data_IF_559034203077
#
_entry.id   IF_559034203077
#
_cell.length_a   1.000
_cell.length_b   1.000
_cell.length_c   1.000
_cell.angle_alpha   90.00
_cell.angle_beta   90.00
_cell.angle_gamma   90.00
#
_symmetry.space_group_name_H-M   'P 1'
#
loop_
_entity.id
_entity.type
_entity.pdbx_description
1 polymer ?
#
# COMPACT_ATOMS: atom_id res chain seq x y z
N UNK A 1 15.91 11.31 3.25
CA UNK A 1 14.58 11.18 3.45
C UNK A 1 14.14 10.12 2.89
N UNK A 2 13.21 9.25 3.59
CA UNK A 2 12.72 7.88 3.34
C UNK A 2 11.76 8.02 2.01
N UNK A 3 11.60 7.15 1.18
CA UNK A 3 11.45 7.20 -0.63
C UNK A 3 9.66 7.15 0.15
N UNK A 4 9.02 8.20 -0.49
CA UNK A 4 7.58 8.04 -0.30
C UNK A 4 7.10 6.53 -1.12
N UNK A 5 5.95 5.96 -0.30
CA UNK A 5 5.63 5.12 -1.08
C UNK A 5 3.44 5.08 -0.73
N UNK A 6 3.15 6.19 -1.87
CA UNK A 6 2.16 6.28 -1.77
C UNK A 6 1.03 5.69 -3.03
N UNK A 7 1.61 5.51 -4.22
CA UNK A 7 1.47 4.38 -4.97
C UNK A 7 2.44 2.84 -5.12
N UNK A 8 1.53 1.61 -5.29
CA UNK A 8 2.20 0.25 -5.29
C UNK A 8 1.57 0.12 -6.77
N UNK A 9 2.23 0.12 -7.86
CA UNK A 9 1.92 -0.34 -9.35
C UNK A 9 2.55 -1.88 -9.43
N UNK A 10 1.61 -2.64 -9.67
CA UNK A 10 1.93 -4.14 -10.02
C UNK A 10 2.01 -4.13 -11.09
N UNK A 11 2.91 -5.32 -12.01
CA UNK A 11 3.49 -4.82 -13.28
C UNK A 11 3.97 -6.11 -13.64
N UNK A 12 2.96 -7.46 -15.02
CA UNK A 12 3.47 -8.33 -15.30
C UNK A 12 4.77 -8.77 -15.25
N UNK A 13 5.07 -9.74 -14.66
CA UNK A 13 6.38 -9.84 -14.75
C UNK A 13 7.36 -10.35 -16.38
N UNK A 14 6.46 -11.32 -16.78
CA UNK A 14 7.40 -11.03 -17.92
C UNK A 14 7.20 -10.39 -19.42
N UNK A 15 6.75 -8.88 -19.17
CA UNK A 15 6.70 -8.19 -20.02
C UNK A 15 7.75 -6.60 -19.79
N UNK A 16 8.73 -6.96 -20.78
CA UNK A 16 9.41 -5.85 -20.81
C UNK A 16 9.40 -4.32 -21.12
N UNK A 17 8.25 -4.47 -21.89
CA UNK A 17 7.62 -3.36 -22.12
C UNK A 17 6.44 -2.35 -20.91
N UNK A 18 6.33 -3.23 -20.82
CA UNK A 18 5.90 -3.08 -19.06
C UNK A 18 6.38 -2.56 -18.03
N UNK A 19 7.24 -2.95 -17.69
CA UNK A 19 8.52 -3.06 -16.85
C UNK A 19 9.26 -1.42 -17.04
N UNK A 20 9.15 -1.25 -18.42
CA UNK A 20 9.79 0.25 -19.09
C UNK A 20 8.83 0.97 -19.05
N UNK A 21 7.29 1.02 -18.55
CA UNK A 21 6.21 2.00 -19.03
C UNK A 21 6.02 2.23 -17.76
N UNK A 22 6.29 1.20 -16.74
CA UNK A 22 6.08 1.41 -15.29
C UNK A 22 7.34 2.39 -14.72
N UNK A 23 8.34 2.41 -15.21
CA UNK A 23 9.32 3.24 -14.23
C UNK A 23 9.21 4.59 -15.15
N UNK A 24 8.67 5.04 -15.84
CA UNK A 24 8.10 6.19 -16.36
C UNK A 24 6.69 6.65 -15.88
N UNK A 25 5.80 5.79 -14.99
CA UNK A 25 4.81 6.13 -13.92
C UNK A 25 4.50 7.49 -13.10
N UNK A 26 5.86 7.38 -12.43
CA UNK A 26 5.88 7.82 -11.65
C UNK A 26 5.33 7.46 -10.29
N UNK A 27 5.09 5.75 -10.28
CA UNK A 27 4.74 5.38 -9.11
C UNK A 27 6.06 5.16 -8.11
N UNK A 28 5.50 5.26 -6.68
CA UNK A 28 6.54 5.56 -5.79
C UNK A 28 7.20 4.22 -5.53
N UNK A 29 6.28 2.70 -5.42
CA UNK A 29 7.04 1.24 -5.02
C UNK A 29 6.44 0.88 -6.74
N UNK A 30 7.07 -0.13 -7.10
CA UNK A 30 6.75 -0.92 -8.63
C UNK A 30 7.24 -2.49 -8.14
N UNK A 31 6.14 -3.07 -8.52
CA UNK A 31 5.90 -4.40 -7.88
C UNK A 31 5.88 -5.38 -9.41
N UNK A 32 6.95 -6.25 -9.40
CA UNK A 32 7.38 -7.09 -10.35
C UNK A 32 6.15 -8.01 -9.54
N UNK A 33 5.31 -9.11 -10.43
CA UNK A 33 4.30 -9.77 -10.32
C UNK A 33 4.10 -11.29 -11.11
N UNK A 34 4.69 -11.97 -10.45
CA UNK A 34 4.71 -13.43 -10.48
C UNK A 34 3.42 -14.29 -10.11
N UNK A 35 2.24 -13.73 -9.79
CA UNK A 35 0.98 -14.73 -9.53
C UNK A 35 0.48 -14.47 -10.79
N UNK A 36 -1.02 -14.00 -10.22
CA UNK A 36 -2.07 -14.04 -11.14
C UNK A 36 -1.89 -12.96 -12.97
N UNK A 37 -0.81 -12.19 -12.61
CA UNK A 37 -0.87 -11.30 -14.05
C UNK A 37 0.39 -12.00 -14.74
N UNK A 38 1.11 -13.02 -14.20
CA UNK A 38 2.05 -13.96 -14.83
C UNK A 38 1.62 -15.35 -15.17
N UNK A 39 1.03 -15.40 -15.79
CA UNK A 39 0.70 -17.16 -16.78
C UNK A 39 1.82 -17.95 -16.00
N UNK A 40 1.77 -19.05 -15.49
CA UNK A 40 2.41 -20.39 -15.31
C UNK A 40 3.70 -20.14 -16.17
N UNK A 41 3.52 -21.07 -17.19
CA UNK A 41 4.39 -21.09 -18.34
C UNK A 41 5.24 -20.02 -18.69
N UNK A 42 5.16 -18.61 -18.09
CA UNK A 42 5.97 -17.46 -18.20
C UNK A 42 6.64 -17.18 -16.94
N UNK A 43 6.40 -17.72 -15.84
CA UNK A 43 7.13 -17.27 -14.17
C UNK A 43 8.97 -17.52 -14.34
N UNK A 44 8.95 -18.48 -15.00
CA UNK A 44 10.67 -18.65 -15.13
C UNK A 44 11.12 -17.87 -15.93
N UNK A 45 10.55 -17.21 -17.25
CA UNK A 45 11.19 -15.65 -17.88
C UNK A 45 10.86 -15.06 -16.96
N UNK A 46 9.83 -14.57 -15.82
CA UNK A 46 9.69 -13.24 -15.10
C UNK A 46 10.84 -13.21 -14.15
N UNK A 47 11.00 -14.35 -13.56
CA UNK A 47 12.50 -14.44 -13.05
C UNK A 47 13.27 -14.11 -13.20
N UNK A 48 13.70 -14.57 -14.16
CA UNK A 48 15.54 -14.36 -15.09
C UNK A 48 14.82 -12.78 -15.29
N UNK A 49 13.99 -11.58 -14.82
CA UNK A 49 13.46 -10.58 -15.74
C UNK A 49 13.84 -9.79 -14.62
N UNK A 50 14.09 -10.27 -13.22
CA UNK A 50 13.74 -9.26 -12.20
C UNK A 50 14.90 -8.67 -11.96
N UNK A 51 15.93 -8.90 -11.80
CA UNK A 51 17.27 -8.32 -11.93
C UNK A 51 17.09 -6.96 -12.78
N UNK A 52 16.76 -7.07 -14.15
CA UNK A 52 17.04 -6.41 -14.86
C UNK A 52 15.77 -5.21 -15.01
N UNK A 53 14.13 -5.68 -14.32
CA UNK A 53 13.34 -5.14 -14.22
C UNK A 53 13.58 -3.86 -12.72
N UNK A 54 14.33 -4.73 -11.58
CA UNK A 54 14.80 -3.51 -10.42
C UNK A 54 15.38 -2.48 -10.63
N UNK A 55 16.90 -3.15 -11.58
CA UNK A 55 17.81 -2.14 -11.71
C UNK A 55 16.90 -0.47 -12.48
N UNK A 56 16.27 -1.12 -13.09
CA UNK A 56 15.90 0.17 -14.32
C UNK A 56 14.63 0.73 -13.25
N UNK A 57 13.76 0.18 -12.20
CA UNK A 57 13.17 0.80 -11.14
C UNK A 57 13.48 1.62 -9.97
N UNK A 58 14.61 1.15 -9.36
CA UNK A 58 15.78 1.89 -8.66
C UNK A 58 16.01 2.88 -9.37
N UNK A 59 16.67 2.64 -10.58
CA UNK A 59 17.36 3.96 -11.33
C UNK A 59 16.52 5.31 -11.75
N UNK A 60 15.07 5.24 -11.64
CA UNK A 60 13.83 5.85 -12.08
C UNK A 60 13.42 6.42 -10.56
N UNK A 61 14.15 6.08 -9.08
CA UNK A 61 13.86 6.45 -8.09
C UNK A 61 12.78 5.24 -7.20
N UNK A 62 12.11 4.83 -7.84
CA UNK A 62 11.19 3.80 -7.40
C UNK A 62 11.71 2.78 -6.51
N UNK A 63 10.77 2.08 -5.72
CA UNK A 63 11.02 1.29 -4.44
C UNK A 63 10.61 -0.26 -5.81
N UNK A 64 11.86 -1.37 -5.76
CA UNK A 64 11.77 -1.93 -6.45
C UNK A 64 10.84 -3.50 -5.08
N UNK A 65 9.87 -3.93 -5.84
CA UNK A 65 9.18 -4.93 -4.75
C UNK A 65 8.89 -5.77 -6.15
N UNK A 66 8.96 -7.16 -5.33
CA UNK A 66 8.09 -8.55 -5.90
C UNK A 66 6.75 -9.11 -5.19
N UNK A 67 5.53 -9.54 -5.93
CA UNK A 67 4.65 -10.37 -5.39
C UNK A 67 4.93 -11.89 -6.10
N UNK A 68 5.09 -12.77 -4.87
CA UNK A 68 5.54 -14.20 -4.89
C UNK A 68 3.99 -14.52 -4.82
N UNK A 69 3.70 -15.98 -5.67
CA UNK A 69 3.22 -16.83 -5.72
C UNK A 69 3.57 -17.69 -3.80
N UNK A 70 1.85 -18.04 -2.90
CA UNK A 70 2.21 -18.69 -1.98
C UNK A 70 3.17 -19.75 -1.84
N UNK A 71 4.35 -20.25 -0.84
CA UNK A 71 5.28 -20.83 -0.50
C UNK A 71 4.71 -22.48 -0.90
N UNK A 72 3.33 -22.67 -0.88
CA UNK A 72 2.97 -24.21 -0.87
C UNK A 72 2.92 -24.26 -2.72
N UNK A 73 2.88 -23.04 -3.06
CA UNK A 73 2.58 -23.12 -4.94
C UNK A 73 4.57 -23.13 -5.58
N UNK A 74 4.49 -21.92 -6.30
CA UNK A 74 5.75 -21.91 -6.75
C UNK A 74 6.47 -20.80 -6.02
N UNK A 75 5.96 -20.08 -4.94
CA UNK A 75 7.02 -19.12 -4.12
C UNK A 75 8.03 -19.49 -3.95
N UNK A 76 8.54 -20.69 -3.56
CA UNK A 76 10.03 -21.73 -3.53
C UNK A 76 10.45 -20.98 -4.33
N UNK A 77 10.22 -21.56 -5.30
CA UNK A 77 10.71 -21.84 -7.06
C UNK A 77 11.03 -19.66 -7.33
N UNK A 78 9.91 -18.79 -6.49
CA UNK A 78 10.12 -17.67 -7.10
C UNK A 78 11.61 -17.00 -6.48
N UNK A 79 11.32 -17.49 -5.32
CA UNK A 79 11.98 -16.75 -4.09
C UNK A 79 13.89 -16.80 -4.19
N UNK A 80 13.49 -18.44 -5.34
CA UNK A 80 15.33 -19.04 -5.50
C UNK A 80 15.91 -18.29 -6.58
N UNK A 81 14.55 -18.08 -8.10
CA UNK A 81 15.05 -17.37 -9.15
C UNK A 81 15.05 -16.09 -9.42
N UNK A 82 14.84 -15.16 -8.55
CA UNK A 82 15.01 -13.76 -8.37
C UNK A 82 15.98 -12.88 -8.08
N UNK A 83 16.10 -11.83 -8.34
CA UNK A 83 16.86 -10.99 -7.79
C UNK A 83 16.32 -10.35 -6.48
N UNK A 84 17.51 -10.00 -5.43
CA UNK A 84 16.65 -9.89 -3.93
C UNK A 84 16.11 -8.52 -4.15
N UNK A 85 15.03 -8.03 -3.32
CA UNK A 85 13.94 -7.08 -3.60
C UNK A 85 14.31 -6.35 -2.51
N UNK A 86 13.61 -5.06 -2.62
CA UNK A 86 13.87 -3.96 -1.28
C UNK A 86 12.21 -4.62 -0.40
N UNK A 87 11.42 -4.91 -1.40
CA UNK A 87 10.35 -5.37 -0.81
C UNK A 87 9.35 -6.84 -0.90
N UNK A 88 9.40 -7.61 -0.05
CA UNK A 88 8.60 -9.15 -0.95
C UNK A 88 7.55 -9.18 0.03
N UNK A 89 6.34 -9.39 -1.39
CA UNK A 89 5.18 -9.04 -1.00
C UNK A 89 4.66 -11.15 -1.14
N UNK A 90 3.69 -11.81 -0.40
CA UNK A 90 3.26 -12.98 -0.59
C UNK A 90 2.08 -12.89 -0.81
N UNK A 91 1.05 -13.41 -2.07
CA UNK A 91 -0.64 -13.27 -2.23
C UNK A 91 -0.93 -14.87 -1.28
N UNK A 92 -2.35 -14.37 -0.78
CA UNK A 92 -3.12 -15.40 -0.32
C UNK A 92 -2.61 -15.42 1.44
N UNK A 93 -2.16 -14.93 1.73
CA UNK A 93 -2.03 -15.33 3.43
C UNK A 93 -2.98 -15.02 4.18
N UNK A 94 -3.50 -15.89 4.86
CA UNK A 94 -4.71 -15.68 5.65
C UNK A 94 -4.15 -15.85 7.12
N UNK A 95 -2.64 -16.69 7.61
CA UNK A 95 -2.30 -16.96 8.43
C UNK A 95 -0.78 -16.44 9.30
N UNK A 96 -0.18 -16.73 10.36
CA UNK A 96 0.66 -15.95 10.62
C UNK A 96 1.69 -17.03 10.10
N UNK A 97 1.82 -18.12 10.29
CA UNK A 97 2.45 -19.28 10.10
C UNK A 97 2.67 -19.36 8.76
N UNK A 98 2.16 -18.70 7.74
CA UNK A 98 2.42 -18.37 6.38
C UNK A 98 3.44 -17.35 6.68
N UNK A 99 3.43 -16.42 7.41
CA UNK A 99 4.54 -15.12 7.63
C UNK A 99 5.75 -15.54 8.12
N UNK A 100 5.90 -16.26 9.08
CA UNK A 100 6.88 -17.14 10.30
C UNK A 100 7.96 -18.09 8.69
N UNK A 101 6.79 -18.61 7.87
CA UNK A 101 7.46 -19.55 7.01
C UNK A 101 8.00 -18.50 5.58
N UNK A 102 7.08 -17.27 5.00
CA UNK A 102 8.05 -16.48 4.64
C UNK A 102 9.12 -15.73 5.02
N UNK A 103 9.12 -15.44 6.05
CA UNK A 103 10.30 -14.89 6.85
C UNK A 103 11.51 -15.42 6.78
N UNK A 104 11.30 -17.26 7.29
CA UNK A 104 12.30 -17.93 7.23
C UNK A 104 13.43 -18.11 5.84
N UNK A 105 11.86 -18.23 4.67
CA UNK A 105 12.79 -18.50 3.40
C UNK A 105 13.41 -17.06 2.33
N UNK A 106 12.77 -16.11 3.18
CA UNK A 106 12.95 -14.35 2.64
C UNK A 106 14.13 -14.07 2.59
N UNK A 107 14.96 -13.43 1.55
CA UNK A 107 16.22 -12.87 1.62
C UNK A 107 16.75 -12.14 2.45
N UNK A 108 17.61 -11.84 2.95
CA UNK A 108 17.84 -11.28 4.42
C UNK A 108 17.52 -9.45 3.86
N UNK A 109 17.52 -8.92 4.35
CA UNK A 109 16.84 -7.25 4.42
C UNK A 109 15.86 -7.07 3.83
N UNK A 110 15.17 -7.94 2.98
CA UNK A 110 13.75 -7.63 2.17
C UNK A 110 12.92 -7.13 3.21
N UNK A 111 12.11 -6.14 3.24
CA UNK A 111 10.58 -5.85 3.99
C UNK A 111 9.39 -6.92 3.77
N UNK A 112 8.77 -7.26 4.45
CA UNK A 112 7.45 -7.84 4.01
C UNK A 112 6.55 -7.50 4.09
N UNK A 113 5.93 -7.50 2.67
CA UNK A 113 4.24 -6.98 2.80
C UNK A 113 3.47 -8.21 2.58
N UNK A 114 2.95 -8.54 3.43
CA UNK A 114 1.55 -10.02 3.06
C UNK A 114 0.28 -9.08 2.49
N UNK A 115 -0.25 -10.20 1.39
CA UNK A 115 -1.44 -10.10 0.73
C UNK A 115 -2.72 -10.51 1.78
N UNK A 116 -3.27 -9.49 1.84
CA UNK A 116 -4.76 -10.19 2.69
C UNK A 116 -6.05 -10.29 1.48
N UNK A 117 -6.37 -11.58 1.30
CA UNK A 117 -7.33 -11.66 -0.06
C UNK A 117 -8.40 -12.28 0.27
N UNK A 118 -8.75 -12.51 1.61
CA UNK A 118 -9.71 -13.74 1.75
C UNK A 118 -10.41 -12.97 3.00
N UNK A 119 -11.69 -12.98 3.48
CA UNK A 119 -12.04 -13.19 4.55
C UNK A 119 -11.71 -13.78 6.18
N UNK A 120 -11.24 -14.97 5.99
CA UNK A 120 -10.24 -15.74 6.24
C UNK A 120 -8.96 -14.46 7.20
N UNK A 121 -8.12 -14.08 5.98
CA UNK A 121 -6.89 -13.59 6.29
C UNK A 121 -7.30 -12.32 6.63
N UNK A 122 -8.52 -11.70 6.60
CA UNK A 122 -8.82 -10.38 6.86
C UNK A 122 -9.30 -10.28 8.51
N UNK A 123 -10.19 -11.40 9.36
CA UNK A 123 -9.87 -11.29 10.37
C UNK A 123 -8.61 -11.80 11.21
N UNK A 124 -7.77 -12.18 10.50
CA UNK A 124 -6.36 -12.37 11.32
C UNK A 124 -5.49 -11.63 11.13
N UNK A 125 -5.80 -10.09 10.33
CA UNK A 125 -4.69 -8.76 9.96
C UNK A 125 -3.97 -8.68 10.84
N UNK A 126 -4.13 -8.79 12.15
CA UNK A 126 -3.58 -8.08 13.49
C UNK A 126 -2.34 -9.16 14.07
N UNK A 127 -3.04 -10.42 13.86
CA UNK A 127 -2.10 -11.62 14.42
C UNK A 127 -1.03 -12.09 12.67
N UNK A 128 -1.32 -11.50 12.12
CA UNK A 128 -0.58 -11.75 10.85
C UNK A 128 0.43 -10.52 10.67
N UNK A 129 0.23 -8.94 10.69
CA UNK A 129 0.98 -8.00 11.34
C UNK A 129 2.29 -8.12 12.48
N UNK A 130 1.62 -9.28 13.68
CA UNK A 130 2.54 -9.26 14.07
C UNK A 130 3.31 -10.13 14.37
N UNK A 131 3.45 -11.13 12.91
CA UNK A 131 4.30 -12.62 13.14
C UNK A 131 5.80 -12.44 12.35
N UNK A 132 5.82 -10.91 12.40
CA UNK A 132 7.28 -10.63 12.09
C UNK A 132 7.76 -9.27 11.99
N UNK A 133 8.56 -8.77 12.51
CA UNK A 133 9.37 -7.64 12.95
C UNK A 133 9.96 -6.39 11.14
N UNK A 134 9.72 -7.75 10.49
CA UNK A 134 10.28 -6.95 8.62
C UNK A 134 8.73 -6.72 8.28
N UNK A 135 7.27 -6.60 9.25
CA UNK A 135 6.17 -5.93 8.05
C UNK A 135 6.02 -5.03 8.67
N UNK A 136 6.03 -3.86 7.70
CA UNK A 136 6.01 -2.16 8.09
C UNK A 136 4.35 -2.23 7.71
N UNK A 137 3.93 -2.82 6.32
CA UNK A 137 2.89 -2.55 5.64
C UNK A 137 2.31 -4.04 5.64
N UNK A 138 0.76 -4.00 5.09
CA UNK A 138 0.09 -5.14 4.39
C UNK A 138 -0.61 -4.45 3.30
N UNK A 139 -1.15 -5.32 2.79
CA UNK A 139 -1.62 -4.79 1.80
C UNK A 139 -3.02 -5.55 1.39
N UNK A 140 -4.46 -5.16 1.29
CA UNK A 140 -5.73 -5.57 1.06
C UNK A 140 -6.22 -5.82 -0.49
N UNK A 141 -6.42 -7.07 -0.75
CA UNK A 141 -6.61 -7.28 -2.30
C UNK A 141 -8.62 -7.41 -2.59
N UNK A 142 -8.31 -6.51 -3.74
CA UNK A 142 -10.06 -6.19 -3.79
C UNK A 142 -10.73 -7.56 -4.91
N UNK A 143 -9.98 -8.14 -6.15
CA UNK A 143 -10.36 -9.53 -6.68
C UNK A 143 -10.78 -10.55 -5.79
N UNK A 144 -9.97 -11.01 -5.09
CA UNK A 144 -9.44 -12.41 -4.62
C UNK A 144 -10.68 -12.29 -3.05
N UNK A 145 -10.65 -10.91 -2.84
CA UNK A 145 -11.45 -10.81 -1.44
C UNK A 145 -12.86 -11.02 -2.17
N UNK A 146 -13.21 -10.19 -3.10
CA UNK A 146 -14.74 -10.08 -4.23
C UNK A 146 -15.07 -11.68 -3.98
N UNK A 147 -14.02 -12.44 -4.61
CA UNK A 147 -14.36 -13.34 -4.93
C UNK A 147 -15.11 -14.58 -3.93
N UNK A 148 -14.25 -14.21 -2.92
CA UNK A 148 -14.15 -15.24 -1.69
C UNK A 148 -15.31 -14.36 -1.03
N UNK A 149 -15.47 -13.17 -1.21
CA UNK A 149 -17.15 -13.37 -0.83
C UNK A 149 -18.20 -13.40 -1.42
N UNK A 150 -17.65 -13.70 -2.73
CA UNK A 150 -19.18 -14.56 -3.42
C UNK A 150 -20.20 -13.57 -4.35
N UNK A 151 -19.11 -12.05 -4.21
CA UNK A 151 -19.72 -10.81 -4.68
C UNK A 151 -19.22 -10.63 -6.43
N UNK A 152 -20.10 -9.68 -6.59
CA UNK A 152 -19.21 -8.72 -8.31
C UNK A 152 -18.41 -7.63 -7.80
N UNK A 153 -17.56 -6.64 -8.29
CA UNK A 153 -17.00 -6.06 -8.34
C UNK A 153 -18.11 -4.83 -9.07
N UNK A 154 -18.11 -3.85 -8.18
CA UNK A 154 -18.21 -2.25 -8.65
C UNK A 154 -17.87 -1.27 -8.61
N UNK A 155 -17.92 -0.40 -9.62
CA UNK A 155 -17.75 1.35 -9.49
C UNK A 155 -16.93 1.94 -8.34
N UNK A 156 -17.78 2.04 -7.37
CA UNK A 156 -18.17 2.25 -6.39
C UNK A 156 -17.26 1.62 -4.94
N UNK A 157 -17.21 0.57 -5.44
CA UNK A 157 -16.29 -0.35 -4.64
C UNK A 157 -17.43 -0.42 -3.11
N UNK A 158 -18.82 -0.56 -3.47
CA UNK A 158 -19.58 -0.67 -1.90
C UNK A 158 -19.92 -2.24 -1.63
N UNK A 159 -19.50 -3.27 -1.79
CA UNK A 159 -19.02 -4.55 -1.76
C UNK A 159 -17.55 -4.75 -0.93
N UNK A 160 -17.11 -4.02 -0.59
CA UNK A 160 -15.57 -3.80 -0.85
C UNK A 160 -15.34 -2.36 1.17
N UNK A 161 -16.28 -1.97 0.88
CA UNK A 161 -16.84 -1.02 2.20
C UNK A 161 -16.16 -1.32 3.48
N UNK A 162 -16.66 -2.26 4.13
CA UNK A 162 -16.20 -2.75 5.60
C UNK A 162 -15.34 -3.66 5.43
N UNK A 163 -14.54 -4.23 4.19
CA UNK A 163 -13.36 -4.96 4.40
C UNK A 163 -12.19 -4.18 4.54
N UNK A 164 -12.66 -2.70 3.48
CA UNK A 164 -11.40 -1.80 3.53
C UNK A 164 -11.37 -0.67 4.81
N UNK A 165 -12.35 -0.82 5.62
CA UNK A 165 -12.94 0.37 6.88
C UNK A 165 -11.85 -0.59 7.70
N UNK A 166 -12.40 -2.40 7.68
CA UNK A 166 -11.91 -3.29 8.92
C UNK A 166 -10.56 -3.33 8.81
N UNK A 167 -9.87 -3.48 7.41
CA UNK A 167 -8.52 -3.94 7.10
C UNK A 167 -7.99 -2.75 7.79
N UNK A 168 -8.27 -1.65 7.51
CA UNK A 168 -7.52 -0.02 7.98
C UNK A 168 -7.03 -0.35 9.71
N UNK A 169 -8.31 -0.57 10.46
CA UNK A 169 -8.27 -0.55 11.77
C UNK A 169 -7.78 -1.86 12.21
N UNK A 170 -7.48 -3.15 11.59
CA UNK A 170 -6.78 -3.75 12.17
C UNK A 170 -4.90 -3.71 11.93
N UNK A 171 -4.95 -2.67 11.13
CA UNK A 171 -2.80 -2.64 10.66
C UNK A 171 -2.84 -1.48 11.80
N UNK A 172 -3.57 -0.26 12.15
CA UNK A 172 -3.33 0.75 13.20
C UNK A 172 -3.49 0.13 14.61
N UNK A 173 -4.28 -0.70 14.46
CA UNK A 173 -3.97 -1.49 16.17
C UNK A 173 -2.98 -2.38 16.26
N UNK A 174 -2.48 -3.05 14.85
CA UNK A 174 -0.94 -3.58 15.20
C UNK A 174 0.25 -2.62 14.86
N UNK A 175 0.28 -1.34 14.79
CA UNK A 175 0.87 -0.16 14.69
C UNK A 175 1.97 -0.73 13.50
N UNK A 176 1.09 -1.03 12.24
CA UNK A 176 1.83 -1.09 10.65
C UNK A 176 0.91 -0.52 9.92
N UNK A 177 1.20 -0.06 8.52
CA UNK A 177 0.80 0.84 7.43
C UNK A 177 -0.26 -0.22 6.35
N UNK A 178 -1.08 0.62 6.27
CA UNK A 178 -2.31 -0.22 5.13
C UNK A 178 -1.69 0.02 3.91
N UNK A 179 -2.04 -0.12 3.37
CA UNK A 179 -2.40 -0.41 1.34
C UNK A 179 -3.66 -1.00 0.98
N UNK A 180 -4.25 -0.08 0.71
CA UNK A 180 -5.41 -0.05 0.10
C UNK A 180 -5.17 -1.04 -1.07
N UNK A 181 -6.63 -1.11 -1.56
CA UNK A 181 -7.02 -2.24 -2.43
C UNK A 181 -6.64 -1.28 -4.17
N UNK A 182 -6.66 -1.56 -5.37
CA UNK A 182 -6.30 -1.00 -6.55
C UNK A 182 -7.97 -0.87 -7.06
N UNK A 183 -7.57 0.52 -7.65
CA UNK A 183 -8.77 0.67 -8.78
C UNK A 183 -8.85 -0.23 -10.07
N UNK A 184 -9.37 -1.24 -10.25
CA UNK A 184 -9.10 -1.88 -11.40
C UNK A 184 -9.97 -1.59 -12.31
N UNK A 185 -10.53 -0.53 -12.57
CA UNK A 185 -11.28 0.31 -13.90
C UNK A 185 -9.92 1.18 -14.70
N UNK A 186 -10.07 1.36 -15.76
CA UNK A 186 -9.25 1.80 -16.65
C UNK A 186 -9.14 3.48 -16.85
N UNK A 187 -10.85 4.32 -16.01
CA UNK A 187 -10.87 5.63 -16.13
C UNK A 187 -10.64 5.85 -14.94
N UNK A 188 -9.56 7.00 -15.14
CA UNK A 188 -8.54 7.83 -14.28
C UNK A 188 -9.53 8.90 -13.18
N UNK A 189 -10.42 8.98 -13.57
CA UNK A 189 -11.93 10.23 -12.73
C UNK A 189 -12.28 9.01 -12.20
N UNK A 190 -12.46 7.69 -11.74
CA UNK A 190 -12.80 6.66 -11.28
C UNK A 190 -11.64 6.27 -10.01
N UNK A 191 -10.37 6.27 -10.41
CA UNK A 191 -9.35 6.19 -9.72
C UNK A 191 -8.83 7.08 -8.85
N UNK A 192 -9.36 8.25 -9.01
CA UNK A 192 -9.40 9.29 -8.15
C UNK A 192 -10.01 9.61 -7.13
N UNK A 193 -11.30 9.47 -7.84
CA UNK A 193 -12.50 9.43 -6.77
C UNK A 193 -12.34 8.05 -5.30
N UNK A 194 -12.28 7.14 -6.14
CA UNK A 194 -11.52 5.89 -5.17
C UNK A 194 -10.72 6.43 -4.25
N UNK A 195 -9.60 6.96 -4.72
CA UNK A 195 -8.14 6.99 -3.91
C UNK A 195 -8.76 7.85 -3.02
N UNK A 196 -9.94 9.08 -3.25
CA UNK A 196 -10.04 9.97 -2.09
C UNK A 196 -11.10 9.18 -1.00
N UNK A 197 -11.34 8.69 -1.65
CA UNK A 197 -12.60 7.27 -0.58
C UNK A 197 -11.38 6.94 0.28
N UNK A 198 -10.37 6.42 0.06
CA UNK A 198 -9.54 5.81 0.40
C UNK A 198 -8.66 7.02 1.48
N UNK A 199 -8.46 8.04 1.11
CA UNK A 199 -7.67 9.16 1.97
C UNK A 199 -8.96 9.56 2.96
N UNK A 200 -10.21 9.61 2.64
CA UNK A 200 -11.18 9.88 3.74
C UNK A 200 -11.15 8.66 4.79
N UNK A 201 -11.00 8.04 4.73
CA UNK A 201 -10.47 6.59 5.44
C UNK A 201 -9.71 6.61 6.24
N UNK A 202 -8.25 6.88 5.91
CA UNK A 202 -7.50 7.17 6.65
C UNK A 202 -6.46 6.67 6.08
N UNK A 203 -6.25 5.77 4.60
CA UNK A 203 -5.51 5.40 4.35
C UNK A 203 -4.20 6.66 3.53
N UNK A 204 -3.14 5.98 3.31
CA UNK A 204 -1.98 6.96 2.69
C UNK A 204 -1.29 6.46 1.69
N UNK A 205 -1.25 5.14 1.55
CA UNK A 205 -0.67 4.43 0.34
C UNK A 205 -1.90 2.95 -0.70
N UNK A 206 -1.90 3.27 -1.70
CA UNK A 206 -2.73 2.43 -2.40
C UNK A 206 -2.10 1.46 -3.54
N UNK A 207 -2.59 0.76 -3.58
CA UNK A 207 -2.29 -0.37 -4.91
C UNK A 207 -2.98 -0.05 -6.29
N UNK A 208 -2.04 -0.53 -7.79
CA UNK A 208 -2.15 -0.03 -8.65
C UNK A 208 -2.01 -1.03 -9.83
N UNK A 209 -3.14 -1.05 -10.58
CA UNK A 209 -2.75 -2.12 -11.65
C UNK A 209 -2.65 -1.25 -13.59
N UNK A 210 -2.77 -0.07 -13.27
CA UNK A 210 -2.84 0.69 -14.64
C UNK A 210 -1.43 1.82 -14.55
N UNK A 211 -0.65 2.09 -14.87
CA UNK A 211 0.61 2.91 -14.81
C UNK A 211 -0.07 4.92 -14.95
N UNK A 212 -1.15 4.59 -16.00
CA UNK A 212 -1.67 6.00 -16.10
C UNK A 212 -2.41 6.73 -14.58
N UNK A 213 -2.86 5.49 -13.85
CA UNK A 213 -3.19 5.75 -12.36
C UNK A 213 -2.20 6.46 -11.09
N UNK A 214 -0.75 6.13 -11.62
CA UNK A 214 0.28 6.51 -10.63
C UNK A 214 0.58 8.01 -9.83
N UNK A 215 0.46 9.16 -10.61
CA UNK A 215 0.78 10.42 -10.91
C UNK A 215 -0.49 10.85 -10.05
N UNK A 216 -2.38 10.39 -10.67
CA UNK A 216 -3.09 11.16 -10.07
C UNK A 216 -3.64 10.54 -8.29
N UNK A 217 -3.37 9.39 -8.38
CA UNK A 217 -3.02 9.18 -7.18
C UNK A 217 -1.93 10.01 -6.26
N UNK A 218 -0.98 9.80 -6.70
CA UNK A 218 0.26 10.38 -5.85
C UNK A 218 -0.35 11.58 -5.40
N UNK A 219 -0.99 13.04 -6.06
CA UNK A 219 -1.35 14.10 -5.73
C UNK A 219 -2.27 14.23 -4.68
N UNK A 220 -3.01 12.96 -4.74
CA UNK A 220 -4.33 12.66 -3.87
C UNK A 220 -3.77 12.43 -2.55
N UNK A 221 -2.81 11.55 -2.62
CA UNK A 221 -2.49 11.49 -1.43
C UNK A 221 -1.22 12.40 -0.72
N UNK A 222 -0.45 13.09 -1.70
CA UNK A 222 0.10 14.18 -0.96
C UNK A 222 -0.47 15.63 -0.70
N UNK A 223 -0.24 15.64 0.57
CA UNK A 223 -0.73 17.13 0.96
C UNK A 223 -0.52 18.39 0.52
N UNK A 224 -1.45 18.88 -0.13
CA UNK A 224 -1.78 20.17 -0.67
C UNK A 224 -1.51 21.45 0.09
N UNK A 225 -0.77 22.76 -0.80
CA UNK A 225 -0.38 23.91 -0.07
C UNK A 225 -1.84 24.26 1.29
N UNK A 226 -3.25 24.28 0.66
CA UNK A 226 -3.82 24.32 1.45
C UNK A 226 -4.50 23.72 2.67
N UNK A 227 -4.28 22.07 2.44
CA UNK A 227 -4.17 21.48 3.79
C UNK A 227 -3.14 21.93 4.60
N UNK A 228 -1.96 22.27 4.13
CA UNK A 228 -0.51 22.06 5.00
C UNK A 228 -0.91 23.75 5.76
N UNK A 229 -1.32 24.62 4.91
CA UNK A 229 -1.52 26.07 5.70
C UNK A 229 -2.38 26.21 7.12
N UNK A 230 -3.76 25.22 6.51
CA UNK A 230 -4.57 24.65 7.65
C UNK A 230 -4.42 24.09 9.03
N UNK A 231 -3.43 23.16 8.62
CA UNK A 231 -2.60 22.28 9.81
C UNK A 231 -1.52 23.26 10.68
N UNK A 232 -0.99 24.27 10.03
CA UNK A 232 -0.43 25.08 10.11
C UNK A 232 -1.47 25.88 11.31
N UNK A 233 -2.17 26.49 11.22
CA UNK A 233 -3.18 27.35 11.59
C UNK A 233 -3.60 26.56 13.09
N UNK A 234 -4.19 25.53 12.71
CA UNK A 234 -4.25 24.60 13.91
C UNK A 234 -3.31 24.43 15.10
N UNK A 235 -1.97 24.48 14.52
CA UNK A 235 -0.89 24.08 15.62
C UNK A 235 -0.87 25.74 15.82
N UNK A 236 -0.92 26.06 15.39
CA UNK A 236 -0.52 27.75 15.90
C UNK A 236 -1.50 28.36 17.09
N UNK A 237 -3.02 27.90 16.30
CA UNK A 237 -3.86 28.11 17.49
C UNK A 237 -4.07 27.30 18.87
N UNK A 238 -3.66 25.79 18.86
CA UNK A 238 -3.75 25.53 20.07
C UNK A 238 -3.10 25.99 20.95
N UNK A 239 -1.81 25.96 20.14
CA UNK A 239 -0.07 26.57 20.77
C UNK A 239 -0.59 27.18 21.66
N UNK A 240 -1.31 28.25 21.25
CA UNK A 240 -1.57 29.78 21.73
C UNK A 240 -2.32 29.70 23.06
N UNK A 241 -3.06 28.83 22.55
CA UNK A 241 -4.29 28.56 23.93
C UNK A 241 -3.59 27.73 24.71
N UNK A 242 -2.75 27.03 24.55
CA UNK A 242 -2.46 26.41 26.33
C UNK A 242 -1.53 27.27 26.78
N UNK A 243 -0.42 28.26 26.07
CA UNK A 243 0.21 29.20 26.42
C UNK A 243 -0.56 30.22 27.83
N UNK A 244 -1.96 30.11 27.13
CA UNK A 244 -2.69 30.98 27.82
C UNK A 244 -3.81 30.15 28.51
N UNK A 245 -3.13 29.19 29.61
CA UNK A 245 -3.69 28.40 30.14
C UNK A 245 -5.38 27.81 29.89
N UNK A 246 -5.70 27.60 28.31
CA UNK A 246 -6.48 26.63 28.13
C UNK A 246 -6.96 25.27 27.32
N UNK A 247 -7.45 24.74 27.66
CA UNK A 247 -7.37 23.35 26.88
C UNK A 247 -7.56 23.02 25.20
N UNK A 248 -8.44 24.08 24.84
CA UNK A 248 -8.61 23.96 23.67
C UNK A 248 -8.47 25.50 23.03
N UNK A 249 -8.97 25.27 21.68
CA UNK A 249 -8.84 26.53 20.50
C UNK A 249 -9.99 26.15 19.48
N UNK A 250 -10.41 27.40 18.89
CA UNK A 250 -11.26 27.72 18.24
C UNK A 250 -10.56 27.99 16.50
N UNK A 251 -10.60 27.52 15.18
CA UNK A 251 -9.88 27.43 14.06
C UNK A 251 -11.06 27.12 13.18
N UNK A 252 -11.92 28.50 12.22
CA UNK A 252 -12.73 28.39 11.00
C UNK A 252 -14.06 28.27 11.98
N UNK A 253 -14.10 28.00 12.96
CA UNK A 253 -15.32 27.71 13.64
C UNK A 253 -15.37 26.25 14.49
N UNK A 254 -14.01 25.81 13.83
CA UNK A 254 -14.58 24.16 14.55
C UNK A 254 -13.53 24.24 16.21
N UNK A 255 -13.92 23.36 16.98
CA UNK A 255 -13.38 23.43 18.21
C UNK A 255 -11.87 22.67 17.70
N UNK A 256 -11.08 22.70 18.70
CA UNK A 256 -9.69 22.21 18.24
C UNK A 256 -9.28 21.47 19.15
N UNK A 257 -9.11 20.24 19.73
CA UNK A 257 -9.02 19.21 20.64
C UNK A 257 -7.58 18.86 20.46
N UNK A 258 -6.83 18.21 21.61
CA UNK A 258 -5.51 17.53 21.55
C UNK A 258 -5.21 16.66 20.14
N UNK A 259 -6.43 15.78 19.70
CA UNK A 259 -6.48 14.69 18.74
C UNK A 259 -6.16 15.31 17.42
N UNK A 260 -6.79 16.69 17.53
CA UNK A 260 -6.89 17.57 15.82
C UNK A 260 -5.88 18.29 15.71
N UNK A 261 -5.14 18.65 17.04
CA UNK A 261 -3.70 19.42 17.17
C UNK A 261 -2.78 18.05 16.45
N UNK A 262 -2.62 16.65 17.49
CA UNK A 262 -1.67 15.89 16.88
C UNK A 262 -1.44 15.40 15.50
N UNK A 263 -3.17 15.29 14.70
CA UNK A 263 -3.16 14.63 13.18
C UNK A 263 -2.79 16.24 12.67
N UNK A 264 -3.19 17.20 12.89
CA UNK A 264 -2.29 18.24 12.15
C UNK A 264 -0.48 18.82 12.13
N UNK A 265 0.26 18.32 13.27
CA UNK A 265 1.36 18.03 13.87
C UNK A 265 1.71 17.04 13.22
N UNK A 266 1.09 15.59 12.87
CA UNK A 266 1.82 14.54 12.01
C UNK A 266 1.36 15.06 10.55
N UNK A 267 0.74 15.60 10.19
CA UNK A 267 0.45 16.22 8.67
C UNK A 267 1.75 16.70 8.12
N UNK A 268 1.91 18.00 9.17
CA UNK A 268 3.31 18.76 8.88
C UNK A 268 4.63 17.55 9.15
N UNK A 269 4.93 16.99 9.90
CA UNK A 269 6.06 15.73 10.17
C UNK A 269 6.31 15.65 9.05
N UNK A 270 5.23 15.13 8.23
CA UNK A 270 5.32 13.88 6.50
C UNK A 270 6.01 14.76 5.60
N UNK A 271 5.97 15.87 5.94
CA UNK A 271 7.25 16.35 4.30
C UNK A 271 7.81 16.88 5.01
N UNK A 272 8.97 17.18 6.53
CA UNK A 272 10.37 17.31 6.56
C UNK A 272 11.05 15.67 6.55
#
# INVERSE_FOLDING_TARGET
>A
MPLARRTWLFVPGADVAAHRAAARSGADVIVLELEDFTPPELRAKARALSALAFALWRKSGAIAAVRINPLEADGIDDLAGIEPPDVLMMSKVATPEQVQRLEAAAPPGAELVPNIESAAGLLRTAEIAHASKRISALLVASEDMVADLGTERSRDGVELAYVRARFLVECRAAGVEAIDCPYTFSDVKGAIADARYAKRLGYRMKSLVDPSHAKPINAVFTPGPRELAHARKIVAAFERARAAGRDRAKVDGALIEVPIYAAAKRLLASRA
#
